data_IF_593964291361
#
_entry.id   IF_593964291361
#
_cell.length_a   1.000
_cell.length_b   1.000
_cell.length_c   1.000
_cell.angle_alpha   90.00
_cell.angle_beta   90.00
_cell.angle_gamma   90.00
#
_symmetry.space_group_name_H-M   'P 1'
#
loop_
_entity.id
_entity.type
_entity.pdbx_description
1 polymer ?
#
# COMPACT_ATOMS: atom_id res chain seq x y z
N UNK A 1 9.54 3.00 -20.76
CA UNK A 1 7.92 3.54 -20.11
C UNK A 1 8.19 3.02 -18.59
N UNK A 2 7.43 3.36 -17.75
CA UNK A 2 7.61 3.61 -16.01
C UNK A 2 6.99 2.25 -15.91
N UNK A 3 7.39 1.45 -15.51
CA UNK A 3 6.97 0.36 -14.68
C UNK A 3 5.60 0.88 -13.98
N UNK A 4 5.23 -0.15 -13.81
CA UNK A 4 3.26 0.01 -13.14
C UNK A 4 3.42 0.66 -11.51
N UNK A 5 4.38 0.02 -10.91
CA UNK A 5 4.95 0.52 -9.51
C UNK A 5 5.16 1.90 -9.20
N UNK A 6 6.07 2.67 -10.50
CA UNK A 6 6.05 3.71 -10.87
C UNK A 6 5.07 4.63 -11.05
N UNK A 7 3.86 4.31 -11.91
CA UNK A 7 2.55 4.99 -12.13
C UNK A 7 1.62 4.97 -11.41
N UNK A 8 1.48 3.42 -10.29
CA UNK A 8 0.65 3.58 -9.62
C UNK A 8 1.11 4.20 -7.86
N UNK A 9 2.23 4.29 -7.99
CA UNK A 9 3.06 5.62 -6.61
C UNK A 9 2.57 6.81 -7.12
N UNK A 10 2.95 7.39 -8.45
CA UNK A 10 2.41 8.47 -8.83
C UNK A 10 1.14 8.71 -8.66
N UNK A 11 -0.05 7.92 -8.76
CA UNK A 11 -1.34 8.16 -8.06
C UNK A 11 -1.88 8.78 -6.80
N UNK A 12 -0.98 7.86 -5.96
CA UNK A 12 -1.10 8.36 -4.54
C UNK A 12 -0.70 9.58 -3.96
N UNK A 13 -1.97 10.25 -3.64
CA UNK A 13 -1.67 11.67 -3.24
C UNK A 13 -0.32 11.59 -2.21
N UNK A 14 0.36 13.16 -2.23
CA UNK A 14 1.42 13.50 -1.81
C UNK A 14 1.43 13.11 0.14
N UNK A 15 -0.07 13.61 0.13
CA UNK A 15 -0.43 13.77 1.76
C UNK A 15 -0.48 12.57 1.88
N UNK A 16 -1.15 11.47 1.40
CA UNK A 16 -0.94 10.54 1.63
C UNK A 16 -0.06 9.18 2.05
N UNK A 17 1.16 9.64 0.67
CA UNK A 17 2.19 8.96 0.92
C UNK A 17 2.86 9.28 2.08
N UNK A 18 2.95 10.57 2.32
CA UNK A 18 3.53 10.81 3.67
C UNK A 18 3.00 10.23 5.03
N UNK A 19 1.79 10.12 4.84
CA UNK A 19 0.83 9.81 6.11
C UNK A 19 1.70 7.94 6.44
N UNK A 20 1.27 7.54 4.90
CA UNK A 20 1.56 5.88 5.03
C UNK A 20 3.38 5.10 5.35
N UNK A 21 4.18 6.33 4.89
CA UNK A 21 5.54 6.33 5.02
C UNK A 21 5.85 6.31 6.27
N UNK A 22 5.40 7.63 7.12
CA UNK A 22 5.84 8.54 8.67
C UNK A 22 5.19 7.32 9.77
N UNK A 23 3.77 6.86 9.24
CA UNK A 23 3.17 6.73 10.40
C UNK A 23 3.74 4.95 10.73
N UNK A 24 4.31 4.24 9.53
CA UNK A 24 4.63 2.64 9.81
C UNK A 24 4.13 1.69 10.17
N UNK A 25 2.45 2.23 10.05
CA UNK A 25 1.29 1.28 10.16
C UNK A 25 1.41 0.00 9.44
N UNK A 26 1.95 -0.18 8.66
CA UNK A 26 2.30 -1.43 7.80
C UNK A 26 3.15 -2.27 7.99
N UNK A 27 4.25 -1.51 8.72
CA UNK A 27 5.48 -2.36 9.46
C UNK A 27 4.21 -3.32 11.05
N UNK A 28 3.30 -2.68 11.11
CA UNK A 28 2.47 -3.15 12.10
C UNK A 28 1.26 -4.08 11.48
N UNK A 29 1.19 -4.18 10.50
CA UNK A 29 -0.27 -5.18 9.41
C UNK A 29 0.65 -6.46 10.04
N UNK A 30 0.78 -6.92 10.76
CA UNK A 30 1.05 -8.20 11.61
C UNK A 30 0.56 -7.97 12.69
N UNK A 31 -0.09 -7.29 13.33
CA UNK A 31 -0.77 -7.79 14.60
C UNK A 31 -2.21 -8.73 14.94
N UNK A 32 -1.69 -9.84 15.54
CA UNK A 32 -2.80 -10.72 15.43
C UNK A 32 -3.98 -10.38 16.67
N UNK A 33 -3.42 -9.35 17.37
CA UNK A 33 -4.10 -9.25 18.20
C UNK A 33 -5.32 -8.13 18.21
N UNK A 34 -5.23 -6.92 17.41
CA UNK A 34 -5.92 -5.95 17.11
C UNK A 34 -6.14 -6.25 15.09
N UNK A 35 -7.31 -6.95 15.15
CA UNK A 35 -8.18 -7.76 14.32
C UNK A 35 -8.03 -6.85 12.78
N UNK A 36 -7.43 -6.28 11.99
CA UNK A 36 -7.89 -5.73 10.65
C UNK A 36 -7.41 -4.12 10.02
N UNK A 37 -7.33 -3.11 11.13
CA UNK A 37 -7.67 -2.26 10.38
C UNK A 37 -6.16 -1.44 9.99
N UNK A 38 -4.99 -2.03 9.81
CA UNK A 38 -3.77 -1.58 9.22
C UNK A 38 -3.84 -2.47 7.79
N UNK A 39 -4.31 -3.39 7.89
CA UNK A 39 -4.65 -4.35 6.33
C UNK A 39 -5.91 -3.64 5.61
N UNK A 40 -6.93 -2.82 6.20
CA UNK A 40 -8.20 -2.40 5.62
C UNK A 40 -7.41 -1.18 5.06
N UNK A 41 -6.89 -0.38 5.76
CA UNK A 41 -5.84 0.87 4.96
C UNK A 41 -5.25 0.40 3.70
N UNK A 42 -4.06 -0.66 4.08
CA UNK A 42 -3.48 -0.89 3.09
C UNK A 42 -4.09 -1.32 2.13
N UNK A 43 -5.47 -2.39 2.17
CA UNK A 43 -6.34 -2.79 1.21
C UNK A 43 -6.85 -1.58 0.19
N UNK A 44 -7.27 -0.57 0.99
CA UNK A 44 -7.81 0.90 0.04
C UNK A 44 -6.90 1.27 -0.51
N UNK A 45 -5.62 1.39 -0.02
CA UNK A 45 -4.44 2.23 -0.76
C UNK A 45 -4.46 1.12 -2.29
N UNK A 46 -4.32 -0.05 -1.80
CA UNK A 46 -4.20 -0.59 -3.17
C UNK A 46 -5.40 -0.81 -3.87
N UNK A 47 -6.52 -1.38 -3.74
CA UNK A 47 -7.86 -1.03 -4.59
C UNK A 47 -7.52 0.52 -5.85
N UNK A 48 -7.33 1.60 -4.59
CA UNK A 48 -7.53 2.99 -4.84
C UNK A 48 -6.74 3.21 -6.08
N UNK A 49 -5.33 2.96 -5.84
CA UNK A 49 -4.42 3.36 -6.23
C UNK A 49 -3.46 2.27 -7.13
N UNK A 50 -4.03 0.88 -6.69
CA UNK A 50 -2.73 -0.15 -6.97
C UNK A 50 -3.62 -0.95 -8.37
N UNK A 51 -4.49 -1.46 -7.63
CA UNK A 51 -5.21 -2.29 -8.85
C UNK A 51 -6.92 -1.82 -9.01
N UNK A 52 -6.77 -0.18 -9.35
CA UNK A 52 -8.47 -0.02 -9.51
C UNK A 52 -9.50 -0.60 -10.47
N UNK A 53 -8.79 -1.73 -11.08
CA UNK A 53 -9.19 -2.33 -12.50
C UNK A 53 -9.75 -3.61 -11.90
N UNK A 54 -8.79 -4.36 -10.48
CA UNK A 54 -8.78 -5.62 -9.53
C UNK A 54 -9.98 -5.99 -9.47
N UNK A 55 -10.20 -7.64 -9.73
CA UNK A 55 -10.93 -8.81 -8.82
C UNK A 55 -10.91 -8.23 -7.03
N UNK A 56 -11.98 -8.03 -6.50
CA UNK A 56 -11.83 -8.24 -5.06
C UNK A 56 -11.64 -9.57 -4.55
N UNK A 57 -10.23 -9.46 -3.71
CA UNK A 57 -10.12 -10.40 -2.92
C UNK A 57 -10.50 -10.37 -1.66
N UNK A 58 -11.06 -11.45 -0.76
CA UNK A 58 -11.32 -11.54 0.67
C UNK A 58 -10.31 -11.00 1.67
N UNK A 59 -10.61 -9.76 2.34
CA UNK A 59 -9.62 -9.36 2.97
C UNK A 59 -9.26 -10.46 4.44
N UNK A 60 -10.20 -11.29 5.15
CA UNK A 60 -10.75 -12.15 5.68
C UNK A 60 -9.84 -13.45 5.21
N UNK A 61 -8.74 -13.79 3.88
CA UNK A 61 -7.73 -14.73 3.48
C UNK A 61 -6.86 -14.25 3.85
N UNK A 62 -5.98 -15.31 4.46
CA UNK A 62 -4.55 -14.98 5.37
C UNK A 62 -3.35 -15.21 3.98
N UNK A 63 -4.16 -15.64 2.82
CA UNK A 63 -3.30 -15.61 1.28
C UNK A 63 -3.20 -13.90 0.56
N UNK A 64 -4.76 -14.14 0.76
CA UNK A 64 -5.06 -12.18 -0.21
C UNK A 64 -4.05 -11.12 1.06
N UNK A 65 -4.28 -11.53 2.03
CA UNK A 65 -3.71 -10.47 2.56
C UNK A 65 -2.23 -10.60 2.41
N UNK A 66 -1.57 -11.70 2.70
CA UNK A 66 -0.23 -11.56 1.96
C UNK A 66 0.44 -11.52 0.44
N UNK A 67 -0.34 -11.25 -0.25
CA UNK A 67 -0.33 -10.48 -1.64
C UNK A 67 -0.29 -9.07 -1.29
N UNK A 68 -1.29 -8.69 -0.75
CA UNK A 68 -1.29 -7.20 -0.59
C UNK A 68 -0.23 -6.39 -0.09
N UNK A 69 -0.01 -7.30 1.59
CA UNK A 69 1.56 -7.14 1.85
C UNK A 69 2.44 -6.98 0.91
N UNK A 70 2.98 -7.77 0.10
CA UNK A 70 3.90 -8.06 -0.92
C UNK A 70 4.06 -6.77 -1.82
N UNK A 71 2.45 -6.89 -2.71
CA UNK A 71 2.66 -5.91 -3.83
C UNK A 71 3.26 -4.36 -3.34
N UNK A 72 2.70 -4.07 -1.60
CA UNK A 72 2.81 -3.10 -1.16
C UNK A 72 4.38 -2.77 -0.57
N UNK A 73 4.98 -3.64 -0.38
CA UNK A 73 6.44 -3.99 -0.15
C UNK A 73 7.45 -3.49 -1.65
N UNK A 74 6.73 -3.92 -2.34
CA UNK A 74 7.49 -3.41 -3.44
C UNK A 74 7.06 -1.90 -4.12
N UNK A 75 6.23 -1.74 -3.72
CA UNK A 75 5.56 -0.10 -3.80
C UNK A 75 5.93 0.79 -2.77
N UNK A 76 6.49 0.54 -2.04
CA UNK A 76 7.45 1.29 -0.89
C UNK A 76 8.73 2.11 -1.33
N UNK A 77 9.47 1.29 -1.92
CA UNK A 77 10.77 2.23 -2.52
C UNK A 77 10.45 3.35 -3.42
N UNK A 78 9.45 3.41 -4.29
CA UNK A 78 8.67 4.16 -5.54
C UNK A 78 8.56 5.53 -4.52
N UNK A 79 7.36 5.24 -3.65
CA UNK A 79 7.12 6.00 -2.74
C UNK A 79 7.94 7.09 -2.46
N UNK A 80 8.88 6.44 -1.07
CA UNK A 80 10.07 7.13 -0.39
C UNK A 80 10.88 8.00 -1.67
N UNK A 81 11.67 7.54 -3.00
CA UNK A 81 11.77 8.84 -3.86
C UNK A 81 11.74 9.30 -4.06
N UNK A 82 9.86 9.11 -4.52
CA UNK A 82 9.24 10.63 -5.13
C UNK A 82 8.75 11.81 -3.88
N UNK A 83 8.80 11.29 -2.65
CA UNK A 83 8.91 12.36 -1.14
C UNK A 83 10.21 13.02 -1.35
N UNK A 84 11.79 12.57 -1.55
CA UNK A 84 13.07 12.80 -1.78
C UNK A 84 12.57 14.00 -2.86
N UNK A 85 12.20 14.04 -4.23
CA UNK A 85 11.48 14.94 -5.35
C UNK A 85 10.90 15.74 -4.57
N UNK A 86 10.04 15.76 -3.99
CA UNK A 86 9.54 16.61 -3.53
C UNK A 86 9.25 17.73 -2.30
N UNK A 87 11.02 17.54 -1.60
CA UNK A 87 11.73 18.59 -0.93
C UNK A 87 12.60 19.45 -1.55
#
# INVERSE_FOLDING_TARGET
MPDFLTIAARRVPARIRKIILQERFIDKAVNLQEQNSPMEYLFDVYEEFLDPAGEFDDFGCHKCRGHILEQWRRLKPHLENLQLQER
#
